data_IF_452717096538
#
_entry.id   IF_452717096538
#
_cell.length_a   1.000
_cell.length_b   1.000
_cell.length_c   1.000
_cell.angle_alpha   90.00
_cell.angle_beta   90.00
_cell.angle_gamma   90.00
#
_symmetry.space_group_name_H-M   'P 1'
#
loop_
_entity.id
_entity.type
_entity.pdbx_description
1 polymer ?
#
# COMPACT_ATOMS: atom_id res chain seq x y z
N UNK A 1 -39.74 6.88 -46.13
CA UNK A 1 -38.69 5.48 -46.57
C UNK A 1 -37.44 6.12 -46.07
N UNK A 2 -37.26 6.78 -46.93
CA UNK A 2 -35.44 7.52 -47.02
C UNK A 2 -34.92 8.04 -46.15
N UNK A 3 -35.56 8.82 -45.38
CA UNK A 3 -35.38 9.56 -43.47
C UNK A 3 -34.92 8.25 -42.27
N UNK A 4 -36.28 7.36 -42.55
CA UNK A 4 -36.21 6.51 -41.67
C UNK A 4 -34.99 5.29 -41.45
N UNK A 5 -34.34 5.17 -42.67
CA UNK A 5 -32.91 4.13 -43.56
C UNK A 5 -32.21 5.42 -42.81
N UNK A 6 -31.77 6.58 -42.82
CA UNK A 6 -30.47 7.68 -42.72
C UNK A 6 -30.43 7.76 -40.80
N UNK A 7 -31.64 7.60 -40.34
CA UNK A 7 -31.31 7.49 -39.13
C UNK A 7 -31.23 6.76 -38.28
N UNK A 8 -30.89 5.20 -39.04
CA UNK A 8 -30.77 3.75 -38.38
C UNK A 8 -29.34 4.21 -39.18
N UNK A 9 -28.98 4.24 -40.19
CA UNK A 9 -27.63 4.64 -40.41
C UNK A 9 -27.07 5.64 -39.70
N UNK A 10 -27.57 6.79 -39.14
CA UNK A 10 -26.42 7.52 -37.58
C UNK A 10 -26.92 6.86 -36.57
N UNK A 11 -27.42 5.92 -35.77
CA UNK A 11 -27.51 4.74 -35.00
C UNK A 11 -26.91 3.87 -34.62
N UNK A 12 -26.60 3.20 -36.23
CA UNK A 12 -25.62 2.11 -36.25
C UNK A 12 -24.02 2.75 -36.78
N UNK A 13 -23.81 3.80 -36.88
CA UNK A 13 -22.91 4.98 -36.83
C UNK A 13 -22.40 5.46 -35.86
N UNK A 14 -23.26 5.99 -34.40
CA UNK A 14 -22.99 6.25 -33.57
C UNK A 14 -22.63 4.67 -32.49
N UNK A 15 -22.97 3.97 -32.94
CA UNK A 15 -22.61 2.53 -31.99
C UNK A 15 -21.27 1.78 -32.27
N UNK A 16 -20.76 2.22 -33.62
CA UNK A 16 -19.02 1.96 -33.94
C UNK A 16 -18.40 3.31 -33.56
N UNK A 17 -18.73 4.15 -32.96
CA UNK A 17 -17.80 5.14 -32.78
C UNK A 17 -17.29 4.50 -30.96
N UNK A 18 -17.51 4.11 -30.95
CA UNK A 18 -17.26 3.85 -29.44
C UNK A 18 -16.08 2.28 -28.85
N UNK A 19 -16.26 1.87 -29.34
CA UNK A 19 -15.05 0.44 -29.77
C UNK A 19 -13.56 0.89 -29.13
N UNK A 20 -13.37 1.98 -27.76
CA UNK A 20 -11.88 2.34 -27.81
C UNK A 20 -11.06 1.24 -27.92
N UNK A 21 -10.01 0.87 -28.98
CA UNK A 21 -8.91 -0.49 -29.12
C UNK A 21 -8.33 -0.30 -27.69
N UNK A 22 -8.70 -2.06 -27.57
CA UNK A 22 -8.01 -2.21 -25.81
C UNK A 22 -6.63 -2.60 -26.29
N UNK A 23 -6.74 -3.67 -27.19
CA UNK A 23 -5.51 -4.59 -27.52
C UNK A 23 -4.33 -3.97 -27.21
N UNK A 24 -3.76 -2.43 -28.17
CA UNK A 24 -1.94 -2.18 -27.32
C UNK A 24 -2.24 -2.06 -25.96
N UNK A 25 -2.94 -2.07 -25.16
CA UNK A 25 -3.17 -2.30 -23.60
C UNK A 25 -3.12 -3.64 -23.06
N UNK A 26 -3.95 -4.76 -23.67
CA UNK A 26 -3.39 -6.11 -23.16
C UNK A 26 -2.28 -7.00 -23.61
N UNK A 27 -1.69 -6.29 -24.82
CA UNK A 27 -0.09 -6.76 -25.26
C UNK A 27 0.56 -6.23 -24.50
N UNK A 28 0.84 -4.82 -23.90
CA UNK A 28 1.32 -3.83 -23.03
C UNK A 28 1.48 -4.46 -21.46
N UNK A 29 0.50 -5.10 -21.15
CA UNK A 29 -0.01 -5.69 -19.16
C UNK A 29 0.23 -7.20 -20.07
N UNK A 30 0.01 -7.81 -20.82
CA UNK A 30 1.04 -9.53 -21.27
C UNK A 30 2.62 -9.44 -21.34
N UNK A 31 3.01 -8.71 -21.57
CA UNK A 31 4.49 -8.05 -21.35
C UNK A 31 5.04 -7.80 -20.24
N UNK A 32 4.26 -7.03 -19.59
CA UNK A 32 4.52 -6.97 -18.04
C UNK A 32 4.30 -7.81 -17.08
N UNK A 33 3.34 -9.10 -17.64
CA UNK A 33 3.52 -10.19 -16.79
C UNK A 33 4.18 -10.94 -17.33
N UNK A 34 4.72 -11.46 -18.44
CA UNK A 34 5.73 -12.08 -19.29
C UNK A 34 6.97 -11.90 -18.87
N UNK A 35 7.51 -10.49 -17.88
CA UNK A 35 8.55 -10.13 -17.66
C UNK A 35 8.36 -10.41 -16.23
N UNK A 36 7.42 -10.10 -15.03
CA UNK A 36 7.37 -10.77 -13.64
C UNK A 36 7.48 -11.76 -13.86
N UNK A 37 6.95 -12.69 -14.56
CA UNK A 37 6.95 -14.22 -14.48
C UNK A 37 8.64 -14.95 -14.69
N UNK A 38 9.19 -14.29 -15.46
CA UNK A 38 10.36 -14.27 -15.74
C UNK A 38 11.76 -13.95 -14.48
N UNK A 39 11.14 -12.75 -13.89
CA UNK A 39 11.63 -12.14 -12.69
C UNK A 39 11.24 -13.22 -12.09
N UNK A 40 10.23 -13.99 -11.41
CA UNK A 40 9.82 -14.81 -10.35
C UNK A 40 10.31 -15.61 -10.80
N UNK A 41 10.44 -16.37 -11.94
CA UNK A 41 12.02 -17.66 -11.97
C UNK A 41 12.97 -17.34 -11.60
N UNK A 42 14.01 -16.33 -11.78
CA UNK A 42 15.09 -16.02 -11.24
C UNK A 42 14.92 -15.93 -10.04
N UNK A 43 14.16 -15.09 -9.00
CA UNK A 43 13.88 -15.38 -7.43
C UNK A 43 13.84 -16.03 -7.23
N UNK A 44 13.29 -17.23 -7.68
CA UNK A 44 12.67 -18.45 -7.01
C UNK A 44 14.39 -19.55 -6.44
N UNK A 45 15.45 -19.21 -7.62
CA UNK A 45 16.46 -19.72 -7.90
C UNK A 45 17.08 -19.61 -6.42
N UNK A 46 16.94 -18.23 -5.59
CA UNK A 46 17.67 -17.85 -4.92
C UNK A 46 16.70 -18.81 -3.00
N UNK A 47 15.66 -18.57 -3.38
CA UNK A 47 14.62 -19.26 -2.52
C UNK A 47 14.92 -20.33 -1.67
N UNK A 48 15.81 -21.49 -2.48
CA UNK A 48 16.41 -22.25 -1.89
C UNK A 48 17.52 -22.40 -0.86
N UNK A 49 18.27 -21.40 -0.84
CA UNK A 49 19.49 -20.85 -0.55
C UNK A 49 19.62 -20.19 1.06
N UNK A 50 20.23 -20.23 2.11
CA UNK A 50 20.21 -19.86 3.75
C UNK A 50 20.45 -18.03 2.50
N UNK A 51 19.86 -16.86 3.49
CA UNK A 51 20.39 -15.58 2.54
C UNK A 51 21.34 -15.17 3.58
N UNK A 52 22.18 -15.43 4.57
CA UNK A 52 22.89 -15.30 5.43
C UNK A 52 24.76 -16.05 4.59
N UNK A 53 23.97 -17.11 3.78
CA UNK A 53 25.17 -17.41 2.68
C UNK A 53 25.26 -17.28 1.30
N UNK A 54 24.71 -15.84 1.37
CA UNK A 54 24.93 -15.00 0.28
C UNK A 54 26.28 -14.60 -0.33
N UNK A 55 26.63 -14.77 -1.35
CA UNK A 55 28.01 -14.54 -1.91
C UNK A 55 27.42 -13.12 -2.33
N UNK A 56 28.77 -12.06 -2.71
CA UNK A 56 28.06 -10.51 -3.14
C UNK A 56 27.74 -10.31 -4.64
N UNK A 57 27.93 -11.26 -5.03
CA UNK A 57 27.25 -11.47 -6.69
C UNK A 57 25.86 -12.03 -6.52
N UNK A 58 25.94 -12.97 -5.51
CA UNK A 58 23.98 -13.10 -5.55
C UNK A 58 23.25 -12.23 -4.58
N UNK A 59 24.31 -11.08 -3.82
CA UNK A 59 22.91 -10.08 -3.26
C UNK A 59 23.01 -9.04 -4.39
N UNK A 60 24.27 -8.80 -5.37
CA UNK A 60 23.84 -7.55 -6.55
C UNK A 60 22.83 -8.17 -7.24
N UNK A 61 22.52 -9.61 -7.96
CA UNK A 61 21.41 -10.21 -8.70
C UNK A 61 20.32 -9.96 -8.15
N UNK A 62 19.98 -10.17 -6.96
CA UNK A 62 18.73 -10.10 -5.92
C UNK A 62 18.40 -8.69 -6.11
N UNK A 63 19.94 -7.41 -5.75
CA UNK A 63 19.24 -6.71 -6.27
C UNK A 63 18.46 -5.89 -7.39
N UNK A 64 19.10 -6.56 -8.39
CA UNK A 64 18.98 -6.20 -9.71
C UNK A 64 17.30 -6.65 -9.97
N UNK A 65 17.00 -7.70 -9.52
CA UNK A 65 15.88 -8.77 -9.74
C UNK A 65 15.04 -7.80 -9.03
N UNK A 66 15.27 -7.13 -7.72
CA UNK A 66 14.29 -6.34 -6.90
C UNK A 66 13.58 -4.77 -7.52
N UNK A 67 15.24 -4.32 -7.90
CA UNK A 67 14.88 -3.29 -8.60
C UNK A 67 14.33 -3.17 -9.94
N UNK A 68 14.26 -4.40 -10.64
CA UNK A 68 12.96 -4.71 -11.65
C UNK A 68 12.14 -5.20 -11.36
N UNK A 69 11.92 -5.75 -10.47
CA UNK A 69 10.07 -5.86 -10.34
C UNK A 69 10.02 -4.28 -9.31
N UNK A 70 10.33 -3.70 -8.84
CA UNK A 70 10.10 -2.36 -8.53
C UNK A 70 9.46 -1.15 -9.81
N UNK A 71 10.50 -1.26 -11.04
CA UNK A 71 9.68 -0.74 -11.88
C UNK A 71 8.76 -1.20 -13.08
N UNK A 72 9.11 -2.58 -12.82
CA UNK A 72 7.42 -3.56 -13.57
C UNK A 72 6.17 -3.23 -12.72
N UNK A 73 5.90 -3.02 -11.47
CA UNK A 73 5.06 -2.67 -10.39
C UNK A 73 4.86 -1.24 -10.77
N UNK A 74 5.42 -0.49 -10.60
CA UNK A 74 5.10 0.71 -11.36
C UNK A 74 4.79 1.05 -12.82
N UNK A 75 5.34 0.47 -13.65
CA UNK A 75 4.74 0.16 -15.14
C UNK A 75 3.23 -0.54 -14.72
N UNK A 76 2.98 -1.73 -14.12
CA UNK A 76 1.93 -2.53 -14.30
C UNK A 76 0.90 -1.15 -13.38
N UNK A 77 1.03 -0.52 -12.65
CA UNK A 77 0.20 0.76 -11.88
C UNK A 77 0.08 1.71 -12.63
N UNK A 78 0.99 2.74 -12.71
CA UNK A 78 0.53 3.33 -13.99
C UNK A 78 -0.28 2.74 -15.23
N UNK A 79 0.18 2.01 -15.92
CA UNK A 79 -0.59 0.96 -17.58
C UNK A 79 -2.40 1.36 -16.74
N UNK A 80 -2.31 0.39 -15.77
CA UNK A 80 -3.69 -0.04 -15.01
C UNK A 80 -4.42 1.55 -14.72
N UNK A 81 -3.89 2.14 -14.00
CA UNK A 81 -4.77 3.62 -13.89
C UNK A 81 -5.17 3.89 -15.12
N UNK A 82 -4.21 3.90 -16.21
CA UNK A 82 -4.65 4.55 -17.47
C UNK A 82 -5.29 4.00 -18.30
N UNK A 83 -6.09 2.74 -18.15
CA UNK A 83 -6.90 2.18 -18.12
C UNK A 83 -8.40 2.22 -17.93
N UNK A 84 -8.38 2.22 -16.47
CA UNK A 84 -9.17 2.71 -16.01
C UNK A 84 -10.19 4.05 -16.10
N UNK A 85 -8.95 5.05 -15.83
CA UNK A 85 -9.46 6.22 -17.06
C UNK A 85 -9.93 6.06 -18.51
N UNK A 86 -9.22 5.70 -18.95
CA UNK A 86 -9.71 5.68 -20.63
C UNK A 86 -10.76 5.08 -20.90
N UNK A 87 -10.92 3.75 -20.49
CA UNK A 87 -12.36 2.89 -20.49
C UNK A 87 -12.95 2.89 -19.37
N UNK A 88 -13.32 3.75 -18.34
CA UNK A 88 -13.84 3.55 -17.35
C UNK A 88 -15.30 3.20 -17.57
N UNK A 89 -15.92 3.78 -18.60
CA UNK A 89 -17.23 3.06 -18.64
C UNK A 89 -17.48 1.53 -19.63
N UNK A 90 -16.55 1.23 -19.47
CA UNK A 90 -16.61 -0.26 -19.86
C UNK A 90 -16.32 -1.30 -18.50
N UNK A 91 -16.24 -2.36 -19.04
CA UNK A 91 -15.45 -3.64 -17.77
C UNK A 91 -14.12 -4.35 -17.76
N UNK A 92 -13.44 -4.11 -18.94
CA UNK A 92 -12.73 -3.95 -19.37
C UNK A 92 -11.28 -4.04 -18.30
N UNK A 93 -11.68 -2.60 -17.19
CA UNK A 93 -10.69 -2.01 -16.25
C UNK A 93 -10.42 -3.31 -15.07
N UNK A 94 -11.43 -3.81 -14.98
CA UNK A 94 -12.13 -4.69 -13.54
C UNK A 94 -10.76 -5.19 -13.49
N UNK A 95 -10.33 -6.43 -14.25
CA UNK A 95 -8.82 -7.19 -13.89
C UNK A 95 -7.87 -6.66 -13.39
N UNK A 96 -7.79 -4.81 -14.34
CA UNK A 96 -6.07 -4.82 -13.95
C UNK A 96 -6.31 -3.98 -12.52
N UNK A 97 -7.56 -3.43 -12.43
CA UNK A 97 -7.86 -2.43 -11.25
C UNK A 97 -7.58 -3.49 -9.70
N UNK A 98 -8.24 -4.96 -9.99
CA UNK A 98 -7.51 -6.27 -8.79
C UNK A 98 -6.20 -6.12 -8.63
N UNK A 99 -5.61 -6.05 -9.78
CA UNK A 99 -3.97 -6.49 -9.83
C UNK A 99 -3.11 -5.18 -8.99
N UNK A 100 -3.52 -4.02 -9.39
CA UNK A 100 -2.94 -3.05 -8.57
C UNK A 100 -3.19 -2.64 -7.35
N UNK A 101 -4.39 -3.04 -6.69
CA UNK A 101 -5.10 -2.19 -5.46
C UNK A 101 -4.51 -2.13 -4.14
N UNK A 102 -2.93 -2.75 -4.34
CA UNK A 102 -2.54 -2.68 -3.05
C UNK A 102 -1.51 -1.55 -3.62
N UNK A 103 -1.21 -1.26 -4.51
CA UNK A 103 -0.13 -0.47 -4.58
C UNK A 103 -0.64 0.72 -4.97
N UNK A 104 -1.84 1.40 -5.17
CA UNK A 104 -2.19 2.52 -5.10
C UNK A 104 -2.69 3.36 -4.18
N UNK A 105 -2.27 4.76 -3.82
CA UNK A 105 -2.54 5.22 -2.86
C UNK A 105 -4.57 5.83 -2.50
N UNK A 106 -4.78 6.32 -1.00
CA UNK A 106 -5.89 6.51 -0.99
C UNK A 106 -7.01 6.96 -2.28
N UNK A 107 -6.68 8.01 -2.61
CA UNK A 107 -7.43 8.50 -3.54
C UNK A 107 -7.38 8.19 -5.02
N UNK A 108 -6.19 7.38 -5.33
CA UNK A 108 -6.42 6.95 -6.45
C UNK A 108 -7.41 5.40 -6.06
N UNK A 109 -7.22 4.76 -5.38
CA UNK A 109 -7.97 3.88 -5.00
C UNK A 109 -9.69 4.01 -4.90
N UNK A 110 -10.04 5.66 -4.27
CA UNK A 110 -11.31 6.01 -4.29
C UNK A 110 -11.90 6.17 -5.95
N UNK A 111 -11.42 6.53 -6.56
CA UNK A 111 -11.03 6.90 -8.32
C UNK A 111 -11.36 5.61 -9.10
N UNK A 112 -10.62 4.86 -8.51
CA UNK A 112 -11.06 2.94 -8.81
C UNK A 112 -12.29 2.50 -8.46
N UNK A 113 -12.68 3.11 -7.49
CA UNK A 113 -13.61 2.40 -6.82
C UNK A 113 -15.02 3.74 -6.88
N UNK A 114 -15.11 4.20 -8.16
CA UNK A 114 -16.39 5.34 -8.06
C UNK A 114 -17.70 4.40 -8.68
N UNK A 115 -18.25 4.08 -7.86
CA UNK A 115 -19.78 3.55 -8.42
C UNK A 115 -20.95 3.70 -9.95
N UNK A 116 -20.14 4.86 -10.14
CA UNK A 116 -20.52 5.33 -11.86
C UNK A 116 -19.46 4.72 -12.80
N UNK A 117 -18.78 4.08 -12.75
CA UNK A 117 -17.65 2.92 -13.58
C UNK A 117 -18.09 1.85 -14.01
N UNK A 118 -18.27 1.58 -15.26
CA UNK A 118 -18.77 0.14 -16.19
C UNK A 118 -18.25 -0.63 -15.67
N UNK A 119 -17.16 -0.88 -14.69
CA UNK A 119 -16.69 -2.12 -14.07
C UNK A 119 -16.63 -2.33 -12.65
N UNK A 120 -17.34 -1.43 -12.26
CA UNK A 120 -17.71 -1.30 -10.88
C UNK A 120 -18.41 -2.40 -9.74
N UNK A 121 -19.33 -3.21 -10.73
CA UNK A 121 -19.77 -4.42 -10.82
C UNK A 121 -19.54 -5.54 -10.96
N UNK A 122 -18.37 -5.78 -11.37
CA UNK A 122 -17.26 -6.70 -12.06
C UNK A 122 -16.99 -7.63 -10.82
N UNK A 123 -17.07 -9.16 -11.09
CA UNK A 123 -16.39 -10.08 -9.94
C UNK A 123 -15.08 -8.97 -9.06
N UNK A 124 -14.12 -9.12 -10.25
CA UNK A 124 -12.69 -8.57 -10.04
C UNK A 124 -12.49 -7.61 -8.99
N UNK A 125 -14.04 -6.55 -8.91
CA UNK A 125 -13.72 -5.23 -8.33
C UNK A 125 -13.94 -5.96 -6.75
N UNK A 126 -14.62 -6.87 -6.45
CA UNK A 126 -15.26 -7.18 -4.89
C UNK A 126 -13.81 -7.13 -3.55
N UNK A 127 -12.66 -7.77 -3.69
CA UNK A 127 -11.49 -6.78 -3.09
C UNK A 127 -11.27 -5.84 -3.82
N UNK A 128 -10.87 -4.85 -4.27
CA UNK A 128 -10.64 -3.15 -4.25
C UNK A 128 -11.67 -3.03 -3.25
N UNK A 129 -13.11 -3.03 -3.66
CA UNK A 129 -13.99 -2.41 -3.21
C UNK A 129 -13.89 -2.36 -1.59
N UNK A 130 -13.79 -3.91 -0.82
CA UNK A 130 -13.56 -3.83 0.71
C UNK A 130 -12.47 -3.33 0.82
N UNK A 131 -11.38 -3.23 0.31
CA UNK A 131 -9.90 -2.62 0.66
C UNK A 131 -10.04 -1.37 0.74
N UNK A 132 -10.87 -0.31 0.13
CA UNK A 132 -11.33 1.30 -0.06
C UNK A 132 -12.58 1.39 1.15
N UNK A 133 -13.14 0.63 1.70
CA UNK A 133 -14.19 0.21 2.75
C UNK A 133 -13.26 0.26 3.78
N UNK A 134 -11.85 -0.38 4.26
CA UNK A 134 -10.91 -0.14 4.99
C UNK A 134 -10.14 0.89 5.07
N UNK A 135 -9.78 0.96 4.10
CA UNK A 135 -9.23 2.60 4.35
C UNK A 135 -10.00 3.65 4.95
N UNK A 136 -11.22 3.78 4.38
CA UNK A 136 -11.87 5.01 4.86
C UNK A 136 -12.14 4.64 6.49
N UNK A 137 -11.22 3.50 7.49
CA UNK A 137 -11.60 3.42 8.81
C UNK A 137 -10.48 4.56 9.15
N UNK A 138 -9.28 5.12 8.51
CA UNK A 138 -8.23 5.59 8.82
C UNK A 138 -7.57 6.53 7.92
N UNK A 139 -8.82 7.31 7.08
CA UNK A 139 -8.66 8.31 5.93
C UNK A 139 -7.97 9.45 6.67
N UNK A 140 -7.43 10.31 5.97
CA UNK A 140 -7.21 11.87 6.13
C UNK A 140 -8.60 12.40 6.29
N UNK A 141 -8.60 13.34 7.50
CA UNK A 141 -9.57 13.95 7.40
C UNK A 141 -10.24 13.42 9.20
N UNK A 142 -10.13 12.11 9.50
CA UNK A 142 -10.46 11.65 10.35
C UNK A 142 -9.55 11.51 11.30
N UNK A 143 -10.26 11.30 12.80
CA UNK A 143 -9.73 11.77 14.03
C UNK A 143 -9.28 9.97 14.39
N UNK A 144 -8.13 10.20 15.28
CA UNK A 144 -7.45 8.70 15.17
C UNK A 144 -8.56 7.94 16.42
N UNK A 145 -7.92 6.46 16.20
CA UNK A 145 -8.98 6.33 17.13
C UNK A 145 -8.11 5.24 18.42
N UNK A 146 -8.34 5.34 19.79
CA UNK A 146 -7.17 5.06 20.68
C UNK A 146 -7.14 3.27 20.68
N UNK A 147 -6.07 2.30 21.04
CA UNK A 147 -5.30 1.20 21.37
C UNK A 147 -4.76 0.99 22.10
N UNK A 148 -5.26 0.31 23.37
CA UNK A 148 -4.42 -0.43 24.52
C UNK A 148 -3.86 -1.70 24.27
N UNK A 149 -2.53 -1.92 24.40
CA UNK A 149 -1.84 -2.95 24.38
C UNK A 149 -0.56 -3.16 25.27
N UNK A 150 -0.18 -3.94 24.81
CA UNK A 150 1.22 -4.12 25.99
C UNK A 150 2.65 -3.30 24.95
N UNK A 151 3.68 -2.62 25.92
CA UNK A 151 4.48 -2.68 25.19
C UNK A 151 5.74 -3.86 25.30
N UNK A 152 6.91 -3.55 24.58
CA UNK A 152 8.19 -4.29 25.33
C UNK A 152 8.12 -5.13 26.46
N UNK A 153 8.40 -4.34 27.33
CA UNK A 153 8.40 -4.32 28.93
C UNK A 153 7.21 -5.01 29.29
N UNK A 154 6.04 -5.31 28.48
CA UNK A 154 4.56 -6.02 29.59
C UNK A 154 3.72 -5.09 29.91
N UNK A 155 4.24 -3.93 29.89
CA UNK A 155 3.29 -2.80 30.62
C UNK A 155 2.27 -2.18 29.76
N UNK A 156 1.01 -1.94 30.31
CA UNK A 156 -0.24 -1.61 29.40
C UNK A 156 0.30 0.13 29.12
N UNK A 157 0.09 -0.02 28.15
CA UNK A 157 -0.01 1.53 27.56
C UNK A 157 -1.30 1.98 25.66
N UNK A 158 -0.93 2.93 25.70
CA UNK A 158 -2.19 3.81 25.25
C UNK A 158 -1.74 4.26 23.96
N UNK A 159 -2.38 4.32 22.75
CA UNK A 159 -1.68 5.03 21.30
C UNK A 159 -1.53 6.62 21.91
N UNK A 160 -3.34 6.88 22.83
CA UNK A 160 -3.44 7.87 23.17
C UNK A 160 -2.33 8.56 24.15
N UNK A 161 -1.32 7.43 24.66
CA UNK A 161 -0.54 7.93 25.76
C UNK A 161 0.93 8.82 24.51
N UNK A 162 1.04 8.94 23.39
CA UNK A 162 1.67 9.81 22.12
C UNK A 162 0.95 10.67 21.47
N UNK A 163 -0.29 10.07 20.82
CA UNK A 163 -1.01 11.17 20.05
C UNK A 163 -2.08 11.96 20.45
N UNK A 164 -2.15 13.23 19.51
CA UNK A 164 -2.93 14.27 20.11
C UNK A 164 -1.85 15.48 21.41
N UNK A 165 -0.63 15.42 21.80
CA UNK A 165 -0.15 15.46 23.03
C UNK A 165 1.16 16.97 22.21
N UNK A 166 0.75 17.24 21.25
CA UNK A 166 1.24 18.44 20.59
C UNK A 166 2.80 18.09 19.42
N UNK A 167 2.45 16.52 19.14
CA UNK A 167 3.65 16.48 18.30
C UNK A 167 2.99 15.56 17.01
N UNK A 168 3.73 15.41 15.59
CA UNK A 168 3.17 14.82 14.74
C UNK A 168 3.40 13.04 14.93
N UNK A 169 2.64 12.31 15.13
CA UNK A 169 3.13 10.81 15.22
C UNK A 169 2.70 9.85 13.92
N UNK A 170 3.99 9.47 13.53
CA UNK A 170 3.72 8.25 12.47
C UNK A 170 2.91 6.60 13.45
N UNK A 171 2.37 6.44 13.36
CA UNK A 171 1.71 5.44 13.78
C UNK A 171 1.79 4.04 12.82
N UNK A 172 2.80 3.10 12.44
CA UNK A 172 3.72 1.88 11.92
C UNK A 172 3.34 0.94 12.43
N UNK A 173 2.58 0.66 11.53
CA UNK A 173 1.52 -1.08 11.32
C UNK A 173 2.98 -2.04 10.60
N UNK A 174 3.54 -3.00 11.30
CA UNK A 174 4.74 -3.94 11.17
C UNK A 174 4.43 -4.85 11.83
N UNK A 175 5.36 -6.17 11.33
CA UNK A 175 5.67 -7.53 11.85
C UNK A 175 7.33 -7.60 11.76
N UNK A 176 7.61 -9.16 12.57
CA UNK A 176 9.17 -8.91 12.44
C UNK A 176 9.18 -10.01 11.41
N UNK A 177 7.86 -11.05 11.00
CA UNK A 177 7.99 -11.38 9.71
C UNK A 177 7.48 -11.07 8.32
N UNK A 178 7.44 -9.44 8.85
CA UNK A 178 6.82 -8.70 7.49
C UNK A 178 8.34 -8.76 6.64
N UNK A 179 8.74 -9.11 5.24
CA UNK A 179 10.03 -9.11 4.76
C UNK A 179 9.77 -7.36 4.09
N UNK A 180 8.52 -6.67 3.59
CA UNK A 180 9.08 -5.95 2.83
C UNK A 180 8.85 -4.38 3.72
N UNK A 181 8.00 -4.58 5.02
CA UNK A 181 8.44 -3.60 6.28
C UNK A 181 9.70 -3.60 6.55
N UNK A 182 10.55 -4.59 7.20
CA UNK A 182 11.95 -4.46 7.30
C UNK A 182 12.88 -3.51 6.43
N UNK A 183 12.58 -3.85 5.43
CA UNK A 183 13.27 -3.13 3.89
C UNK A 183 12.93 -1.73 4.27
N UNK A 184 11.85 -1.21 4.53
CA UNK A 184 11.31 -0.06 4.37
C UNK A 184 11.84 0.48 5.66
N UNK A 185 12.32 -0.15 7.10
CA UNK A 185 12.87 0.65 8.47
C UNK A 185 13.96 0.99 8.00
N UNK A 186 14.40 1.11 7.26
CA UNK A 186 16.07 2.17 7.15
C UNK A 186 15.42 3.37 6.79
N UNK A 187 14.50 3.83 5.98
CA UNK A 187 13.97 4.67 5.73
C UNK A 187 13.16 5.10 6.85
N UNK A 188 12.54 5.02 7.92
CA UNK A 188 11.58 5.34 8.77
C UNK A 188 12.65 5.93 9.72
N UNK A 189 13.85 4.77 9.84
CA UNK A 189 14.55 5.13 11.04
C UNK A 189 15.45 6.47 10.56
N UNK A 190 15.86 6.76 9.33
CA UNK A 190 16.70 7.73 8.71
C UNK A 190 15.03 9.06 9.01
N UNK A 191 14.05 9.04 8.76
CA UNK A 191 13.12 9.97 8.67
C UNK A 191 13.28 10.13 10.27
N UNK A 192 13.03 9.19 11.28
CA UNK A 192 12.72 9.64 12.95
C UNK A 192 14.12 10.71 13.12
N UNK A 193 15.60 10.03 12.85
CA UNK A 193 16.45 10.66 13.01
C UNK A 193 16.89 12.39 12.61
N UNK A 194 16.05 12.67 11.26
CA UNK A 194 15.90 13.90 10.75
C UNK A 194 14.63 14.62 11.27
N UNK A 195 13.98 14.29 11.88
CA UNK A 195 12.59 14.90 12.20
C UNK A 195 11.81 15.10 13.43
N UNK A 196 12.46 14.06 14.73
CA UNK A 196 12.42 13.99 15.74
C UNK A 196 12.31 15.24 16.68
N UNK A 197 13.61 16.06 16.46
CA UNK A 197 13.88 17.16 17.33
C UNK A 197 12.64 18.30 16.42
N UNK A 198 12.21 18.26 15.10
CA UNK A 198 11.34 18.97 14.87
C UNK A 198 9.52 18.33 14.90
N UNK A 199 9.39 17.56 15.92
CA UNK A 199 7.87 17.00 16.43
C UNK A 199 7.33 16.40 15.80
N UNK A 200 8.42 15.36 15.39
CA UNK A 200 7.99 13.74 14.98
C UNK A 200 8.09 13.09 16.19
N UNK A 201 7.04 11.87 16.95
CA UNK A 201 6.98 10.84 17.47
C UNK A 201 6.92 9.56 16.28
N UNK A 202 7.62 8.65 16.76
CA UNK A 202 6.60 7.13 16.19
C UNK A 202 6.31 6.37 17.07
N UNK A 203 5.09 5.75 16.88
CA UNK A 203 5.03 4.11 17.84
C UNK A 203 4.82 3.05 16.60
N UNK A 204 5.44 1.93 17.12
CA UNK A 204 5.40 1.55 16.43
C UNK A 204 4.16 -0.09 16.44
N UNK A 205 3.19 -0.09 16.44
CA UNK A 205 1.83 -1.39 16.43
C UNK A 205 1.82 -2.67 15.83
N UNK A 206 2.66 -3.54 16.44
CA UNK A 206 3.29 -5.22 15.79
C UNK A 206 2.13 -5.97 15.52
N UNK A 207 2.24 -6.53 14.98
CA UNK A 207 1.16 -8.01 14.36
C UNK A 207 2.15 -9.12 14.50
N UNK A 208 2.93 -9.18 14.95
CA UNK A 208 3.48 -10.64 15.52
C UNK A 208 2.62 -10.98 16.61
N UNK A 209 3.04 -12.90 17.13
CA UNK A 209 2.61 -13.42 18.00
C UNK A 209 3.61 -13.64 18.89
N UNK A 210 4.70 -13.50 18.77
CA UNK A 210 5.85 -14.15 19.60
C UNK A 210 6.42 -12.66 20.06
N UNK A 211 6.21 -12.51 21.29
CA UNK A 211 7.26 -11.31 22.28
C UNK A 211 8.86 -11.61 21.54
N UNK A 212 9.54 -12.52 21.68
CA UNK A 212 10.88 -12.59 21.67
C UNK A 212 11.63 -12.37 19.88
N UNK A 213 10.73 -12.86 18.94
CA UNK A 213 10.79 -12.30 17.56
C UNK A 213 10.92 -10.67 17.73
N UNK A 214 9.61 -10.31 17.75
CA UNK A 214 9.26 -8.75 18.17
C UNK A 214 10.44 -8.24 18.57
N UNK A 215 10.97 -8.17 19.84
CA UNK A 215 12.06 -7.75 20.32
C UNK A 215 13.13 -7.60 19.81
N UNK A 216 13.63 -8.58 19.14
CA UNK A 216 14.93 -8.82 18.58
C UNK A 216 14.90 -8.38 17.34
N UNK A 217 13.62 -8.18 16.30
CA UNK A 217 13.36 -7.31 15.39
C UNK A 217 13.29 -5.76 16.03
N UNK A 218 12.86 -5.29 16.63
CA UNK A 218 12.97 -3.77 16.94
C UNK A 218 14.47 -3.03 17.37
N UNK A 219 15.05 -4.88 17.55
CA UNK A 219 16.69 -4.22 18.58
C UNK A 219 17.59 -4.33 16.94
N UNK A 220 17.27 -5.38 16.44
CA UNK A 220 17.90 -5.38 15.28
C UNK A 220 17.83 -4.24 14.38
N UNK A 221 16.77 -3.66 14.03
CA UNK A 221 16.34 -2.66 13.01
C UNK A 221 16.71 -1.03 13.57
N UNK A 222 17.36 -1.39 15.03
CA UNK A 222 17.58 0.15 15.30
C UNK A 222 16.24 1.01 15.79
N UNK A 223 15.01 0.41 16.10
CA UNK A 223 13.65 1.30 15.96
C UNK A 223 14.08 1.58 17.76
N UNK A 224 14.12 3.01 17.96
CA UNK A 224 14.48 3.42 19.16
C UNK A 224 13.09 4.27 19.83
N UNK A 225 12.46 4.34 18.81
CA UNK A 225 10.87 4.43 19.01
C UNK A 225 10.01 3.84 19.99
N UNK A 226 8.77 3.76 21.04
CA UNK A 226 8.15 3.01 21.42
C UNK A 226 7.42 1.91 20.28
N UNK A 227 7.26 1.00 21.34
CA UNK A 227 6.35 -0.46 20.21
C UNK A 227 5.28 -0.50 21.61
N UNK A 228 4.52 -0.93 20.83
CA UNK A 228 2.98 -1.68 21.17
C UNK A 228 2.45 -3.07 20.34
N UNK A 229 1.89 -4.21 21.08
CA UNK A 229 1.05 -5.63 20.73
C UNK A 229 0.36 -5.61 21.81
N UNK A 230 -0.70 -6.82 20.71
CA UNK A 230 -1.71 -7.27 21.86
C UNK A 230 -0.78 -8.74 21.38
N UNK A 231 0.07 -9.05 20.43
CA UNK A 231 0.07 -10.57 20.12
C UNK A 231 -0.39 -11.68 19.27
N UNK A 232 -1.12 -10.91 18.98
CA UNK A 232 -2.06 -11.55 18.40
C UNK A 232 -2.26 -11.56 16.67
N UNK A 233 -1.12 -10.99 16.12
CA UNK A 233 -0.83 -11.24 14.84
C UNK A 233 -1.95 -10.27 14.22
N UNK A 234 -2.66 -11.31 13.27
CA UNK A 234 -3.83 -10.87 11.83
C UNK A 234 -5.15 -10.01 13.11
N UNK A 235 -4.96 -10.79 14.13
CA UNK A 235 -6.33 -10.68 14.67
C UNK A 235 -6.49 -9.92 15.98
N UNK A 236 -5.50 -8.64 15.58
CA UNK A 236 -4.61 -7.82 16.25
C UNK A 236 -6.02 -6.99 16.02
N UNK A 237 -6.27 -6.24 17.36
CA UNK A 237 -7.57 -5.48 17.57
C UNK A 237 -6.96 -4.04 16.49
N UNK A 238 -5.61 -3.45 16.23
CA UNK A 238 -5.66 -2.89 15.14
C UNK A 238 -5.76 -2.94 13.76
N UNK A 239 -5.80 -4.32 13.54
CA UNK A 239 -6.29 -4.60 12.19
C UNK A 239 -8.06 -3.90 11.74
N UNK A 240 -8.94 -4.55 13.20
CA UNK A 240 -10.06 -3.83 12.73
C UNK A 240 -10.61 -2.60 13.13
N UNK A 241 -9.81 -2.02 14.02
CA UNK A 241 -10.18 -0.62 14.67
C UNK A 241 -9.38 0.39 12.86
N UNK A 242 -8.43 -0.01 12.30
CA UNK A 242 -7.97 0.70 11.52
C UNK A 242 -8.35 0.75 10.02
N UNK A 243 -8.60 -0.73 9.46
CA UNK A 243 -8.68 -1.75 9.03
C UNK A 243 -7.77 -2.30 7.88
N UNK A 244 -6.53 -2.56 8.73
CA UNK A 244 -5.28 -3.09 8.54
C UNK A 244 -5.96 -4.15 7.46
N UNK A 245 -5.42 -4.52 6.32
CA UNK A 245 -5.61 -5.85 5.89
C UNK A 245 -4.43 -6.11 4.82
N UNK A 246 -3.16 -5.65 5.16
CA UNK A 246 -1.63 -5.40 4.20
C UNK A 246 -0.89 -4.56 5.57
N UNK A 247 0.41 -5.17 5.33
CA UNK A 247 2.11 -4.83 6.18
C UNK A 247 2.73 -4.46 4.89
N UNK A 248 3.47 -3.54 4.72
CA UNK A 248 3.85 -2.10 6.22
C UNK A 248 2.09 -1.48 5.93
N UNK A 249 1.91 -0.78 6.53
CA UNK A 249 1.00 0.34 6.69
C UNK A 249 1.38 1.10 7.43
N UNK A 250 0.75 2.82 7.20
CA UNK A 250 0.87 3.99 8.50
C UNK A 250 -0.13 4.79 8.26
N UNK A 251 -0.34 5.36 9.77
CA UNK A 251 -0.78 6.58 9.66
C UNK A 251 0.04 7.49 10.16
N UNK A 252 0.17 9.10 9.44
CA UNK A 252 0.40 10.03 10.23
C UNK A 252 -0.64 10.84 10.72
N UNK A 253 -0.47 11.05 12.16
CA UNK A 253 -1.68 11.97 12.98
C UNK A 253 -0.77 13.14 12.97
N UNK A 254 -1.75 14.76 12.93
CA UNK A 254 -1.07 15.98 13.20
C UNK A 254 -1.20 15.87 15.23
N UNK A 255 -0.65 17.02 15.46
CA UNK A 255 -0.65 17.20 16.72
C UNK A 255 -1.43 17.48 17.73
N UNK A 256 -3.11 17.54 16.68
CA UNK A 256 -4.27 17.48 17.58
C UNK A 256 -5.01 16.32 17.11
N UNK A 257 -4.59 15.37 17.12
CA UNK A 257 -4.59 14.04 16.66
C UNK A 257 -5.84 13.31 15.25
N UNK A 258 -5.40 14.28 14.60
CA UNK A 258 -6.18 14.17 13.09
C UNK A 258 -5.14 13.58 12.13
N UNK A 259 -5.68 12.27 11.89
CA UNK A 259 -5.18 11.27 10.54
C UNK A 259 -4.64 12.37 9.50
N UNK A 260 -3.48 12.82 8.61
CA UNK A 260 -3.39 13.84 7.55
C UNK A 260 -2.83 12.92 6.49
N UNK A 261 -2.34 11.50 6.84
CA UNK A 261 -1.50 11.04 5.57
C UNK A 261 -1.93 9.47 5.90
N UNK A 262 -1.88 8.42 4.87
CA UNK A 262 -1.94 6.83 5.53
C UNK A 262 -0.80 6.63 4.18
N UNK A 263 -0.42 5.45 4.41
CA UNK A 263 0.22 4.69 3.86
C UNK A 263 1.60 5.11 3.22
N UNK A 264 2.61 5.97 3.93
CA UNK A 264 3.75 6.57 3.12
C UNK A 264 4.53 5.53 3.30
N UNK A 265 5.14 5.50 2.39
CA UNK A 265 6.60 4.89 2.02
C UNK A 265 7.69 5.22 1.12
N UNK A 266 9.01 4.53 0.93
CA UNK A 266 9.91 5.40 0.36
C UNK A 266 10.53 7.25 0.24
N UNK A 267 10.10 7.45 -0.86
CA UNK A 267 10.16 8.67 -0.83
C UNK A 267 8.72 9.77 -0.38
N UNK A 268 7.70 8.93 -0.61
CA UNK A 268 6.45 9.82 -0.29
C UNK A 268 6.47 10.09 1.54
N UNK A 269 7.35 9.25 1.74
CA UNK A 269 7.20 9.32 3.76
C UNK A 269 8.18 10.63 4.26
N UNK A 270 9.59 10.64 3.18
CA UNK A 270 10.47 12.15 3.61
C UNK A 270 10.17 13.16 2.81
N UNK A 271 9.08 12.72 1.54
CA UNK A 271 8.33 14.62 1.45
C UNK A 271 7.14 15.08 2.02
N UNK A 272 6.36 13.85 2.91
CA UNK A 272 5.23 14.47 3.41
C UNK A 272 5.40 15.00 4.63
N UNK A 273 6.88 14.65 5.08
CA UNK A 273 7.04 14.91 6.46
C UNK A 273 8.40 15.79 6.40
N UNK A 274 8.72 16.31 5.54
CA UNK A 274 9.46 17.71 4.77
C UNK A 274 8.36 18.50 5.13
N UNK A 275 7.57 18.26 4.53
CA UNK A 275 5.94 19.47 4.23
C UNK A 275 5.22 19.66 5.55
N UNK A 276 5.06 18.68 5.99
CA UNK A 276 4.70 18.92 7.89
C UNK A 276 5.32 19.62 9.03
N UNK A 277 6.23 19.38 8.83
CA UNK A 277 7.39 19.18 9.97
C UNK A 277 8.63 20.54 9.81
N UNK A 278 8.37 21.36 9.01
CA UNK A 278 9.21 22.57 9.18
C UNK A 278 10.43 23.15 9.89
#
# INVERSE_FOLDING_TARGET
MKKIILMTALATAVLTANAQDIKPYEEKMSQIEAQFKSLEADYQAFGKKDPATFTDAEKAKLNEIMSKADSLDNLQKTTALEIARKFKDTKFPAKYVAKIMYDVEFDELKELCDPNTGYYNEPEMTKPKQLFESYKLRQPGSMYKDLTMQDLNGKQVKLSDWVGKGKYVLVDFWASWCGPCRAEMPNVVAAYNRYKDKGLEIIGVSFDSKKLQWSAAVEKLGMTWPQMSDLKGWESSAAAVYGIRSIPSNILVDPQGKIVAMDLRENRLQEVLAEKLK
#
